data_IF_143912937401
#
_entry.id   IF_143912937401
#
_cell.length_a   1.000
_cell.length_b   1.000
_cell.length_c   1.000
_cell.angle_alpha   90.00
_cell.angle_beta   90.00
_cell.angle_gamma   90.00
#
_symmetry.space_group_name_H-M   'P 1'
#
loop_
_entity.id
_entity.type
_entity.pdbx_description
1 polymer ?
#
# COMPACT_ATOMS: atom_id res chain seq x y z
N UNK A 1 -26.37 -15.83 -5.54
CA UNK A 1 -24.59 -16.76 -5.84
C UNK A 1 -23.60 -15.72 -6.65
N UNK A 2 -24.01 -15.39 -7.97
CA UNK A 2 -22.93 -14.13 -8.70
C UNK A 2 -22.73 -13.25 -8.19
N UNK A 3 -23.27 -12.15 -7.51
CA UNK A 3 -22.65 -11.82 -6.62
C UNK A 3 -21.94 -11.96 -5.70
N UNK A 4 -22.10 -12.38 -4.74
CA UNK A 4 -20.78 -12.67 -3.78
C UNK A 4 -19.65 -13.53 -4.80
N UNK A 5 -19.40 -14.19 -5.90
CA UNK A 5 -18.27 -14.38 -6.41
C UNK A 5 -17.50 -13.16 -6.88
N UNK A 6 -18.60 -12.06 -7.72
CA UNK A 6 -17.86 -10.91 -8.18
C UNK A 6 -17.41 -10.24 -7.01
N UNK A 7 -17.82 -10.05 -5.74
CA UNK A 7 -17.12 -9.49 -4.65
C UNK A 7 -16.02 -9.98 -4.09
N UNK A 8 -15.63 -11.48 -4.42
CA UNK A 8 -14.56 -11.96 -3.96
C UNK A 8 -13.64 -12.25 -5.06
N UNK A 9 -14.13 -12.02 -6.29
CA UNK A 9 -13.00 -12.20 -6.96
C UNK A 9 -12.86 -10.60 -7.14
N UNK A 10 -12.96 -9.23 -6.75
CA UNK A 10 -13.01 -7.99 -6.80
C UNK A 10 -11.76 -7.94 -5.70
N UNK A 11 -12.43 -8.49 -4.08
CA UNK A 11 -11.40 -8.77 -3.17
C UNK A 11 -10.27 -8.72 -3.41
N UNK A 12 -9.79 -10.33 -4.37
CA UNK A 12 -8.32 -10.64 -4.49
C UNK A 12 -8.09 -9.67 -5.76
N UNK A 13 -8.44 -8.83 -6.65
CA UNK A 13 -8.24 -8.26 -7.09
C UNK A 13 -7.67 -6.86 -6.68
N UNK A 14 -8.20 -6.56 -5.93
CA UNK A 14 -7.92 -4.98 -5.01
C UNK A 14 -6.67 -5.19 -3.97
N UNK A 15 -6.80 -6.44 -3.33
CA UNK A 15 -5.45 -7.24 -2.41
C UNK A 15 -4.41 -7.45 -2.92
N UNK A 16 -4.53 -7.91 -4.60
CA UNK A 16 -3.34 -7.62 -5.22
C UNK A 16 -2.65 -6.91 -5.71
N UNK A 17 -3.67 -5.80 -5.89
CA UNK A 17 -2.60 -3.86 -6.43
C UNK A 17 -2.42 -3.70 -5.00
N UNK A 18 -2.58 -3.95 -4.29
CA UNK A 18 -2.50 -3.11 -2.74
C UNK A 18 -1.19 -3.76 -2.31
N UNK A 19 -1.04 -5.39 -2.71
CA UNK A 19 0.19 -5.84 -2.69
C UNK A 19 1.12 -5.93 -3.25
N UNK A 20 1.25 -4.99 -4.42
CA UNK A 20 2.20 -4.78 -5.62
C UNK A 20 2.48 -3.34 -5.09
N UNK A 21 1.37 -2.42 -4.85
CA UNK A 21 1.70 -0.90 -4.23
C UNK A 21 2.79 -1.07 -2.71
N UNK A 22 2.37 -1.79 -1.79
CA UNK A 22 3.33 -2.02 -0.65
C UNK A 22 4.48 -2.69 -0.74
N UNK A 23 4.43 -3.13 -2.00
CA UNK A 23 5.49 -3.89 -2.14
C UNK A 23 6.96 -2.88 -3.28
N UNK A 24 6.14 -2.06 -3.72
CA UNK A 24 7.17 -1.02 -4.43
C UNK A 24 7.01 0.27 -3.21
N UNK A 25 6.06 0.45 -2.20
CA UNK A 25 6.44 1.39 -1.33
C UNK A 25 7.56 1.16 -0.18
N UNK A 26 7.77 0.02 -0.09
CA UNK A 26 8.94 -0.47 0.78
C UNK A 26 9.56 -0.63 -0.12
N UNK A 27 10.07 -0.70 -1.53
CA UNK A 27 11.51 -1.03 -2.05
C UNK A 27 11.78 0.89 -1.87
N UNK A 28 10.74 1.65 -1.15
CA UNK A 28 11.16 3.29 -1.68
C UNK A 28 10.99 3.74 -0.74
N UNK A 29 11.43 2.62 0.61
CA UNK A 29 11.08 3.27 1.92
C UNK A 29 10.00 4.07 2.64
N UNK A 30 9.08 3.91 1.64
CA UNK A 30 7.76 4.26 2.34
C UNK A 30 7.26 5.52 1.83
N UNK A 31 7.92 6.67 0.90
CA UNK A 31 7.92 7.41 0.01
C UNK A 31 7.34 7.01 -1.17
N UNK A 32 5.84 8.14 -1.28
CA UNK A 32 5.45 8.00 -2.21
C UNK A 32 6.59 9.08 -3.38
N UNK A 33 6.78 9.95 -2.99
CA UNK A 33 7.75 10.98 -3.55
C UNK A 33 8.61 9.83 -4.64
N UNK A 34 9.35 9.56 -3.89
CA UNK A 34 10.59 8.23 -4.75
C UNK A 34 9.80 7.23 -5.44
N UNK A 35 8.80 6.60 -5.29
CA UNK A 35 7.81 5.78 -6.10
C UNK A 35 7.90 6.51 -7.46
N UNK A 36 6.77 7.62 -7.10
CA UNK A 36 6.68 8.88 -8.37
C UNK A 36 7.59 9.44 -9.27
N UNK A 37 8.84 9.18 -8.41
CA UNK A 37 10.18 9.39 -9.11
C UNK A 37 10.92 8.56 -9.68
N UNK A 38 10.71 7.30 -9.02
CA UNK A 38 11.51 6.40 -9.86
C UNK A 38 10.36 5.55 -11.10
N UNK A 39 9.01 5.99 -10.71
CA UNK A 39 8.08 5.13 -11.43
C UNK A 39 8.87 4.52 -13.37
N UNK A 40 9.29 5.69 -13.86
CA UNK A 40 9.89 5.53 -15.26
C UNK A 40 11.03 4.63 -15.48
N UNK A 41 11.78 4.39 -14.36
CA UNK A 41 12.62 3.89 -14.09
C UNK A 41 12.67 2.29 -14.28
N UNK A 42 11.82 1.36 -13.64
CA UNK A 42 11.30 0.22 -13.82
C UNK A 42 9.66 -0.12 -14.92
N UNK A 43 9.89 -0.72 -15.53
CA UNK A 43 8.45 -1.40 -16.69
C UNK A 43 7.58 -2.07 -15.46
N UNK A 44 8.11 -2.60 -14.55
CA UNK A 44 7.26 -3.71 -13.52
C UNK A 44 6.34 -2.50 -12.92
N UNK A 45 6.54 -1.17 -12.52
CA UNK A 45 5.16 0.07 -12.38
C UNK A 45 4.67 0.42 -13.47
N UNK A 46 4.61 0.04 -14.76
CA UNK A 46 3.50 0.06 -15.77
C UNK A 46 2.66 -1.47 -15.86
N UNK A 47 3.53 -2.47 -15.71
CA UNK A 47 2.94 -3.66 -15.65
C UNK A 47 1.93 -4.33 -14.80
N UNK A 48 2.47 -3.90 -13.34
CA UNK A 48 1.64 -4.68 -12.28
C UNK A 48 0.78 -3.37 -11.51
N UNK A 49 0.99 -2.15 -11.97
CA UNK A 49 0.59 -0.88 -11.02
C UNK A 49 -0.66 -0.30 -12.09
N UNK A 50 -0.07 0.22 -13.07
CA UNK A 50 -1.43 0.84 -14.57
C UNK A 50 -1.99 0.85 -14.83
N UNK A 51 -1.50 -0.53 -15.72
CA UNK A 51 -2.03 -1.45 -17.01
C UNK A 51 -3.06 -1.96 -16.19
N UNK A 52 -3.29 -2.62 -15.66
CA UNK A 52 -4.09 -2.98 -14.51
C UNK A 52 -5.38 -2.62 -14.46
N UNK A 53 -4.84 -1.22 -13.35
CA UNK A 53 -6.04 0.02 -13.39
C UNK A 53 -6.48 0.07 -14.44
N UNK A 54 -5.66 1.00 -15.37
CA UNK A 54 -6.34 1.39 -16.43
C UNK A 54 -7.60 0.83 -17.01
N UNK A 55 -6.94 -0.96 -16.96
CA UNK A 55 -7.96 -2.00 -17.90
C UNK A 55 -8.97 -2.44 -17.24
N UNK A 56 -8.95 -1.85 -15.50
CA UNK A 56 -9.75 -1.83 -14.63
C UNK A 56 -11.23 -0.98 -14.78
N UNK A 57 -10.79 0.27 -15.41
CA UNK A 57 -11.54 1.31 -15.42
C UNK A 57 -12.32 1.48 -17.20
N UNK A 58 -11.46 0.93 -17.76
CA UNK A 58 -11.57 0.81 -19.43
C UNK A 58 -12.54 -0.09 -19.81
N UNK A 59 -12.23 -1.37 -19.39
CA UNK A 59 -12.52 -2.33 -19.95
C UNK A 59 -13.99 -2.67 -19.28
N UNK A 60 -14.86 -3.42 -20.28
CA UNK A 60 -16.57 -3.81 -20.22
C UNK A 60 -15.95 -4.74 -19.08
N UNK A 61 -17.57 -4.50 -18.24
CA UNK A 61 -17.51 -5.61 -17.25
C UNK A 61 -17.17 -7.44 -17.82
N UNK A 62 -17.55 -7.90 -18.61
CA UNK A 62 -16.88 -9.06 -18.85
C UNK A 62 -15.84 -9.22 -19.29
N UNK A 63 -14.77 -8.20 -19.66
CA UNK A 63 -13.22 -8.35 -19.98
C UNK A 63 -12.85 -8.02 -18.15
N UNK A 64 -13.26 -7.49 -17.54
CA UNK A 64 -12.92 -6.99 -16.41
C UNK A 64 -12.86 -8.75 -15.67
N UNK A 65 -13.82 -9.11 -15.60
CA UNK A 65 -13.54 -10.87 -14.76
C UNK A 65 -12.39 -11.49 -15.58
N UNK A 66 -12.44 -11.41 -16.73
CA UNK A 66 -10.43 -11.76 -16.72
C UNK A 66 -9.49 -11.39 -15.86
N UNK A 67 -9.26 -10.11 -15.78
CA UNK A 67 -8.36 -9.12 -15.40
C UNK A 67 -8.31 -9.78 -13.86
N UNK A 68 -9.84 -9.47 -13.01
CA UNK A 68 -9.44 -10.11 -12.03
C UNK A 68 -9.61 -11.55 -11.54
N UNK A 69 -8.97 -12.86 -12.42
CA UNK A 69 -8.23 -14.17 -12.55
C UNK A 69 -6.94 -13.72 -13.01
N UNK A 70 -6.99 -12.88 -14.24
CA UNK A 70 -5.23 -13.55 -14.18
C UNK A 70 -4.41 -13.01 -13.89
N UNK A 71 -4.54 -11.45 -13.17
CA UNK A 71 -3.81 -10.58 -12.75
C UNK A 71 -2.91 -10.96 -11.48
N UNK A 72 -3.84 -11.56 -10.51
CA UNK A 72 -3.78 -12.34 -9.37
C UNK A 72 -2.29 -13.32 -9.47
N UNK A 73 -2.93 -14.08 -10.44
CA UNK A 73 -1.79 -15.43 -10.71
C UNK A 73 -0.25 -14.62 -11.16
N UNK A 74 -0.57 -13.88 -12.16
CA UNK A 74 0.50 -12.95 -12.88
C UNK A 74 1.47 -12.56 -11.81
N UNK A 75 0.76 -11.61 -11.06
CA UNK A 75 1.54 -11.24 -9.74
C UNK A 75 1.61 -12.21 -8.48
N UNK A 76 1.26 -13.25 -8.49
CA UNK A 76 1.70 -14.22 -7.63
C UNK A 76 3.00 -14.71 -8.60
N UNK A 77 3.10 -15.81 -9.57
CA UNK A 77 3.90 -15.94 -10.07
C UNK A 77 5.03 -15.06 -10.89
N UNK A 78 4.66 -13.77 -10.33
CA UNK A 78 6.24 -12.93 -10.71
C UNK A 78 6.76 -12.26 -9.14
N UNK A 79 6.20 -12.12 -8.11
CA UNK A 79 6.17 -12.05 -6.96
C UNK A 79 7.08 -13.61 -6.49
N UNK A 80 7.25 -14.29 -6.58
CA UNK A 80 8.06 -15.70 -6.76
C UNK A 80 9.63 -15.42 -6.85
N UNK A 81 9.63 -14.73 -8.27
CA UNK A 81 11.09 -14.60 -9.16
C UNK A 81 11.96 -13.63 -8.10
N UNK A 82 11.01 -12.29 -7.40
CA UNK A 82 11.39 -11.33 -6.51
C UNK A 82 12.52 -11.79 -6.00
N UNK A 83 14.20 -11.03 -5.75
CA UNK A 83 14.77 -11.54 -4.63
C UNK A 83 14.10 -10.57 -2.75
N UNK A 84 13.68 -9.41 -3.36
CA UNK A 84 13.21 -8.84 -2.33
C UNK A 84 11.71 -8.94 -2.56
N UNK A 85 11.05 -9.57 -1.75
CA UNK A 85 9.68 -10.15 -1.17
C UNK A 85 9.14 -8.96 -0.19
N UNK A 86 7.72 -8.60 -0.40
CA UNK A 86 6.92 -8.03 0.85
C UNK A 86 7.27 -8.77 1.92
N UNK A 87 7.82 -7.67 3.15
CA UNK A 87 7.93 -8.42 4.63
C UNK A 87 6.84 -7.59 4.92
N UNK A 88 6.32 -8.10 5.77
CA UNK A 88 4.96 -8.07 6.35
C UNK A 88 5.55 -7.15 8.08
N UNK A 89 5.89 -6.21 7.75
CA UNK A 89 6.35 -5.32 9.08
C UNK A 89 4.75 -4.79 9.87
N UNK A 90 4.80 -4.22 11.05
CA UNK A 90 4.12 -3.50 11.81
C UNK A 90 3.07 -2.54 10.74
N UNK A 91 3.91 -1.86 10.09
CA UNK A 91 3.00 -0.78 8.90
C UNK A 91 2.81 -1.62 7.93
N UNK A 92 2.91 -2.71 6.95
CA UNK A 92 2.09 -3.09 6.19
C UNK A 92 1.04 -3.55 6.61
N UNK A 93 1.10 -4.41 7.38
CA UNK A 93 0.19 -4.91 8.66
C UNK A 93 -0.90 -3.91 9.00
N UNK A 94 -0.45 -2.77 9.63
CA UNK A 94 -1.40 -1.79 9.39
C UNK A 94 -2.08 -1.45 8.20
N UNK A 95 -1.62 -1.05 7.22
CA UNK A 95 -1.83 -0.72 6.12
C UNK A 95 -3.10 -1.58 5.65
N UNK A 96 -2.61 -2.79 5.50
CA UNK A 96 -3.57 -4.00 5.04
C UNK A 96 -5.26 -3.88 6.11
N UNK A 97 -4.99 -3.58 7.58
CA UNK A 97 -6.17 -3.57 8.32
C UNK A 97 -7.10 -2.15 7.82
N UNK A 98 -6.33 -1.36 7.41
CA UNK A 98 -6.63 -0.14 7.30
C UNK A 98 -7.56 0.09 6.04
N UNK A 99 -6.74 -0.80 4.54
CA UNK A 99 -7.32 -1.46 3.92
C UNK A 99 -8.90 -2.46 3.62
N UNK A 100 -9.11 -3.09 4.84
CA UNK A 100 -9.84 -3.83 5.53
C UNK A 100 -11.45 -3.23 5.52
N UNK A 101 -10.91 -2.38 6.39
CA UNK A 101 -11.68 -1.19 6.41
C UNK A 101 -12.66 -0.52 5.91
N UNK A 102 -11.69 0.01 4.63
CA UNK A 102 -12.42 1.05 3.89
C UNK A 102 -12.95 0.15 2.83
N UNK A 103 -12.56 -1.32 2.12
CA UNK A 103 -13.28 -1.63 1.79
C UNK A 103 -14.61 -2.51 2.14
N UNK A 104 -14.66 -2.66 3.69
CA UNK A 104 -15.89 -2.71 3.86
C UNK A 104 -16.82 -1.42 4.26
N UNK A 105 -16.17 -0.76 4.36
CA UNK A 105 -17.09 0.72 4.53
C UNK A 105 -17.27 1.16 2.99
N UNK A 106 -16.51 0.57 1.69
CA UNK A 106 -17.22 1.48 0.57
C UNK A 106 -18.36 -0.11 0.15
N UNK A 107 -18.43 -1.43 0.64
CA UNK A 107 -19.46 -2.09 0.72
C UNK A 107 -20.60 -1.49 0.74
N UNK A 108 -20.33 -1.16 2.18
CA UNK A 108 -21.50 -0.60 3.20
C UNK A 108 -22.18 0.93 2.22
N UNK A 109 -21.37 1.69 1.52
CA UNK A 109 -21.98 2.72 0.94
C UNK A 109 -22.55 2.08 -0.38
N UNK A 110 -22.02 1.11 -1.25
CA UNK A 110 -22.65 0.86 -2.43
C UNK A 110 -24.19 0.37 -1.92
N UNK A 111 -23.93 -0.84 -1.06
CA UNK A 111 -25.37 -1.15 -0.67
C UNK A 111 -26.35 -0.11 -0.16
N UNK A 112 -26.41 1.00 0.29
CA UNK A 112 -27.10 1.91 1.03
C UNK A 112 -27.80 3.22 -0.11
N UNK A 113 -26.46 3.63 -1.00
CA UNK A 113 -26.30 4.72 -1.83
C UNK A 113 -26.60 4.11 -3.20
N UNK A 114 -26.22 2.98 -3.75
CA UNK A 114 -26.92 2.40 -4.97
C UNK A 114 -25.79 2.66 -6.10
N UNK A 115 -24.71 3.56 -5.60
CA UNK A 115 -23.35 4.00 -6.10
C UNK A 115 -22.46 3.05 -6.10
N UNK A 116 -22.64 2.05 -7.01
CA UNK A 116 -21.61 1.18 -7.19
C UNK A 116 -20.86 1.35 -8.34
N UNK A 117 -19.81 2.59 -8.38
CA UNK A 117 -18.83 3.48 -9.11
C UNK A 117 -17.46 2.47 -9.29
N UNK A 118 -16.96 2.30 -10.38
CA UNK A 118 -16.36 1.79 -10.62
C UNK A 118 -14.75 2.60 -9.71
N UNK A 119 -15.00 3.48 -8.47
CA UNK A 119 -14.08 3.76 -7.59
C UNK A 119 -13.40 2.65 -6.95
N UNK A 120 -14.23 1.25 -7.04
CA UNK A 120 -13.95 0.11 -6.02
C UNK A 120 -12.40 0.49 -5.89
N UNK A 121 -11.55 0.38 -6.48
CA UNK A 121 -10.02 0.04 -6.37
C UNK A 121 -8.94 1.30 -5.60
N UNK A 122 -8.99 1.91 -6.37
CA UNK A 122 -8.28 3.52 -6.14
C UNK A 122 -8.63 4.34 -4.66
N UNK A 123 -10.11 4.34 -4.28
CA UNK A 123 -10.60 4.66 -3.34
C UNK A 123 -10.00 4.29 -1.50
N UNK A 124 -10.58 2.52 -1.96
CA UNK A 124 -10.06 2.27 -0.44
C UNK A 124 -8.50 2.36 -0.26
N UNK A 125 -7.84 1.95 -1.33
CA UNK A 125 -6.45 1.82 -1.57
C UNK A 125 -5.66 3.67 -0.97
N UNK A 126 -6.49 4.04 -1.53
CA UNK A 126 -5.89 6.18 -1.29
C UNK A 126 -6.44 6.03 0.29
N UNK A 127 -7.52 5.46 1.16
CA UNK A 127 -7.62 5.80 2.81
C UNK A 127 -6.99 4.95 3.38
N UNK A 128 -6.65 3.81 2.59
CA UNK A 128 -5.91 2.97 3.69
C UNK A 128 -4.14 3.82 3.76
N UNK A 129 -3.57 4.31 2.70
CA UNK A 129 -2.52 4.61 2.59
C UNK A 129 -2.85 5.80 3.85
N UNK A 130 -3.40 7.14 2.92
CA UNK A 130 -3.51 8.18 4.10
C UNK A 130 -3.16 7.80 5.81
N UNK A 131 -4.40 6.87 5.87
CA UNK A 131 -4.61 6.36 7.09
C UNK A 131 -3.54 6.01 8.16
N UNK A 132 -2.79 4.99 7.32
CA UNK A 132 -1.12 4.19 7.51
C UNK A 132 -0.22 5.84 7.55
N UNK A 133 -0.34 6.70 6.73
CA UNK A 133 0.50 7.62 7.19
C UNK A 133 0.62 8.76 7.89
N UNK A 134 -1.17 9.20 8.84
CA UNK A 134 -1.57 9.84 9.78
C UNK A 134 -1.24 8.82 11.52
N UNK A 135 -1.52 7.55 11.25
CA UNK A 135 -1.08 6.62 11.98
C UNK A 135 0.08 6.51 12.34
N UNK A 136 1.18 6.02 11.56
CA UNK A 136 2.62 6.57 11.22
C UNK A 136 3.31 8.19 11.79
N UNK A 137 2.92 9.24 11.65
CA UNK A 137 3.01 10.14 12.16
C UNK A 137 2.69 10.60 13.94
N UNK A 138 1.86 9.85 13.97
CA UNK A 138 1.29 10.03 15.86
C UNK A 138 1.90 8.88 15.83
N UNK A 139 2.31 7.58 15.79
CA UNK A 139 3.21 6.49 16.48
C UNK A 139 4.64 7.13 16.28
N UNK A 140 4.67 7.89 15.64
CA UNK A 140 6.64 8.81 15.83
C UNK A 140 7.06 9.79 16.50
N UNK A 141 5.53 10.55 16.63
CA UNK A 141 5.74 11.63 17.37
C UNK A 141 5.57 11.27 19.01
N UNK A 142 4.86 9.67 19.34
CA UNK A 142 5.06 9.50 20.71
C UNK A 142 6.02 8.85 21.02
N UNK A 143 7.20 8.22 20.24
CA UNK A 143 8.30 7.91 20.62
C UNK A 143 9.37 8.53 20.78
N UNK A 144 8.86 9.66 19.79
CA UNK A 144 10.29 10.76 20.01
C UNK A 144 9.59 11.30 20.83
N UNK A 145 8.59 11.40 22.26
CA UNK A 145 8.45 12.32 23.23
C UNK A 145 9.15 11.64 24.10
N UNK A 146 9.15 9.83 23.89
CA UNK A 146 9.35 9.21 25.31
C UNK A 146 10.64 8.77 24.55
N UNK A 147 11.12 9.15 23.98
CA UNK A 147 13.12 9.23 23.63
C UNK A 147 13.32 10.52 24.22
N UNK A 148 12.67 11.84 23.99
CA UNK A 148 13.15 12.83 24.67
C UNK A 148 13.29 13.01 26.18
N UNK A 149 12.13 12.58 26.55
CA UNK A 149 11.98 12.19 28.46
C UNK A 149 12.32 11.67 29.04
N UNK A 150 13.31 9.97 28.08
CA UNK A 150 14.56 9.42 28.42
C UNK A 150 15.38 9.75 28.59
N UNK A 151 16.14 10.71 27.43
CA UNK A 151 17.19 11.88 27.46
C UNK A 151 17.65 12.79 28.46
N UNK A 152 16.41 13.05 28.82
CA UNK A 152 16.48 14.13 29.70
C UNK A 152 16.50 13.85 31.07
N UNK A 153 15.95 12.61 31.47
CA UNK A 153 16.31 12.10 32.91
C UNK A 153 17.68 11.48 33.10
N UNK A 154 18.59 11.55 32.29
CA UNK A 154 20.00 11.34 32.58
C UNK A 154 21.10 12.68 32.53
N UNK A 155 21.30 13.34 34.04
CA UNK A 155 21.77 14.73 33.70
C UNK A 155 22.91 14.69 33.26
N UNK A 156 24.26 13.29 33.01
CA UNK A 156 25.55 13.64 32.74
C UNK A 156 25.39 12.93 30.93
N UNK A 157 24.25 12.78 30.32
CA UNK A 157 24.33 12.94 28.66
C UNK A 157 24.80 13.67 28.01
N UNK A 158 26.01 13.22 27.28
CA UNK A 158 26.50 14.38 26.17
C UNK A 158 25.85 13.81 24.82
N UNK A 159 24.92 14.18 24.22
CA UNK A 159 24.56 14.05 22.90
C UNK A 159 25.34 14.70 21.90
N UNK A 160 26.12 13.92 20.88
CA UNK A 160 26.80 14.25 19.75
C UNK A 160 26.09 13.97 18.67
N UNK A 161 25.92 15.17 17.90
CA UNK A 161 25.34 15.12 16.45
C UNK A 161 26.31 15.08 15.46
N UNK A 162 26.72 13.77 14.30
CA UNK A 162 27.14 13.42 13.23
C UNK A 162 25.93 13.62 12.56
N UNK A 163 27.00 15.23 11.30
CA UNK A 163 26.27 15.30 10.41
C UNK A 163 27.09 15.19 9.02
N UNK A 164 27.08 13.92 8.59
CA UNK A 164 28.16 13.33 7.24
C UNK A 164 26.92 13.29 5.91
N UNK A 165 27.19 14.04 4.90
CA UNK A 165 26.72 13.55 3.91
C UNK A 165 27.03 12.11 2.71
N UNK A 166 28.81 11.94 3.15
CA UNK A 166 29.47 10.75 2.64
C UNK A 166 29.63 9.92 4.21
N UNK A 167 30.34 8.79 3.75
CA UNK A 167 30.86 7.66 4.40
C UNK A 167 29.48 7.36 5.87
N UNK A 168 28.47 7.84 5.77
CA UNK A 168 27.94 6.89 7.34
C UNK A 168 27.41 5.75 7.18
N UNK A 169 27.85 4.62 6.15
CA UNK A 169 27.96 3.22 6.38
C UNK A 169 29.41 2.67 5.58
N UNK A 170 30.13 2.74 7.18
CA UNK A 170 31.37 2.00 6.93
C UNK A 170 31.08 1.03 8.29
#
# INVERSE_FOLDING_TARGET
MMLIVEHVMHLLFVLSISYYFMSAMQWYSYRLERVAFHFHRYDWHCYFFLIPLSLYYILPSLFVYGLYLLYPIALFVWSRKLDKKLVFTARVKRFFLFLFFAIIFQSILCLYAQICSKLGVVLPLLIAHFASVIFEKMAFEGFKKEARTKLQSIPQLKVVAITASYGKTS
#
